data_IF_873241001466
#
_entry.id   IF_873241001466
#
_cell.length_a   1.000
_cell.length_b   1.000
_cell.length_c   1.000
_cell.angle_alpha   90.00
_cell.angle_beta   90.00
_cell.angle_gamma   90.00
#
_symmetry.space_group_name_H-M   'P 1'
#
loop_
_entity.id
_entity.type
_entity.pdbx_description
1 polymer ?
#
# COMPACT_ATOMS: atom_id res chain seq x y z
N UNK A 1 -25.44 51.91 4.22
CA UNK A 1 -26.75 50.82 5.15
C UNK A 1 -26.99 49.93 3.70
N UNK A 2 -27.37 48.49 4.18
CA UNK A 2 -27.14 47.12 3.85
C UNK A 2 -27.23 47.01 1.80
N UNK A 3 -27.08 45.57 1.56
CA UNK A 3 -26.71 45.38 0.39
C UNK A 3 -26.22 43.72 -0.27
N UNK A 4 -26.93 43.11 0.94
CA UNK A 4 -26.33 41.73 0.57
C UNK A 4 -27.03 40.99 -0.64
N UNK A 5 -26.16 40.18 -1.15
CA UNK A 5 -26.79 38.96 -1.92
C UNK A 5 -26.05 37.91 -2.50
N UNK A 6 -26.04 36.71 -1.60
CA UNK A 6 -25.84 35.69 -1.96
C UNK A 6 -25.75 34.99 -3.68
N UNK A 7 -25.07 34.28 -3.74
CA UNK A 7 -25.44 33.00 -4.14
C UNK A 7 -25.48 32.49 -4.90
N UNK A 8 -24.53 31.86 -6.36
CA UNK A 8 -24.99 30.44 -6.50
C UNK A 8 -23.49 30.03 -7.24
N UNK A 9 -22.95 29.38 -6.06
CA UNK A 9 -21.91 28.18 -6.19
C UNK A 9 -22.83 27.08 -7.40
N UNK A 10 -22.58 26.84 -8.20
CA UNK A 10 -23.20 25.97 -9.16
C UNK A 10 -22.59 25.05 -9.03
N UNK A 11 -22.96 23.82 -8.73
CA UNK A 11 -22.37 22.42 -8.43
C UNK A 11 -21.46 22.14 -9.62
N UNK A 12 -20.54 22.40 -10.03
CA UNK A 12 -19.53 22.15 -11.24
C UNK A 12 -19.70 20.46 -11.41
N UNK A 13 -20.11 20.08 -12.14
CA UNK A 13 -20.00 18.34 -12.40
C UNK A 13 -18.78 18.05 -12.20
N UNK A 14 -18.57 16.97 -11.31
CA UNK A 14 -17.43 16.65 -11.29
C UNK A 14 -16.89 16.00 -12.29
N UNK A 15 -16.23 16.53 -13.48
CA UNK A 15 -15.70 15.40 -14.81
C UNK A 15 -15.38 13.79 -14.11
N UNK A 16 -15.68 12.99 -14.77
CA UNK A 16 -15.22 11.76 -14.25
C UNK A 16 -14.17 11.82 -14.88
N UNK A 17 -13.06 11.17 -14.35
CA UNK A 17 -11.47 11.25 -15.22
C UNK A 17 -11.78 10.11 -16.09
N UNK A 18 -11.13 10.29 -16.70
CA UNK A 18 -11.36 9.30 -18.28
C UNK A 18 -11.36 7.53 -17.95
N UNK A 19 -12.02 6.60 -18.42
CA UNK A 19 -12.29 5.06 -18.02
C UNK A 19 -10.31 4.88 -18.53
N UNK A 20 -9.04 5.84 -19.57
CA UNK A 20 -8.04 5.06 -19.04
C UNK A 20 -7.48 5.17 -18.00
N UNK A 21 -7.43 6.78 -17.29
CA UNK A 21 -7.13 7.19 -16.31
C UNK A 21 -7.34 6.31 -14.97
N UNK A 22 -8.63 5.81 -14.87
CA UNK A 22 -9.19 4.69 -14.01
C UNK A 22 -8.82 3.69 -14.28
N UNK A 23 -7.29 3.11 -14.80
CA UNK A 23 -7.50 1.92 -14.88
C UNK A 23 -5.70 1.99 -14.02
N UNK A 24 -6.20 1.07 -12.68
CA UNK A 24 -4.63 1.29 -11.73
C UNK A 24 -3.78 0.56 -12.43
N UNK A 25 -2.39 0.96 -12.27
CA UNK A 25 -1.25 0.22 -12.92
C UNK A 25 -1.05 -1.13 -12.28
N UNK A 26 -0.36 -1.75 -13.36
CA UNK A 26 -0.48 -3.42 -12.72
C UNK A 26 0.43 -3.29 -11.57
N UNK A 27 0.51 -4.02 -10.93
CA UNK A 27 1.13 -4.28 -9.65
C UNK A 27 2.59 -5.34 -9.86
N UNK A 28 3.61 -5.30 -9.96
CA UNK A 28 4.03 -6.25 -10.25
C UNK A 28 5.20 -7.11 -8.96
N UNK A 29 5.48 -8.22 -8.69
CA UNK A 29 5.96 -8.89 -7.64
C UNK A 29 7.01 -8.28 -7.53
N UNK A 30 8.01 -7.79 -6.38
CA UNK A 30 8.77 -7.19 -6.04
C UNK A 30 10.49 -7.96 -6.03
N UNK A 31 10.10 -9.97 -6.01
CA UNK A 31 11.09 -11.22 -6.21
C UNK A 31 11.47 -11.34 -7.67
N UNK A 32 10.10 -11.49 -8.19
CA UNK A 32 10.59 -11.87 -9.38
C UNK A 32 9.60 -10.64 -10.87
N UNK A 33 9.16 -9.66 -10.36
CA UNK A 33 8.91 -8.81 -11.65
C UNK A 33 7.68 -9.27 -11.89
N UNK A 34 6.96 -10.77 -11.57
CA UNK A 34 5.62 -10.93 -12.70
C UNK A 34 4.98 -10.40 -12.32
N UNK A 35 3.58 -10.06 -13.14
CA UNK A 35 2.24 -8.89 -13.03
C UNK A 35 1.56 -9.36 -11.92
N UNK A 36 1.26 -9.07 -10.92
CA UNK A 36 0.41 -9.38 -9.65
C UNK A 36 -1.22 -9.14 -9.84
N UNK A 37 -1.75 -10.06 -9.81
CA UNK A 37 -3.68 -10.08 -10.77
C UNK A 37 -4.51 -10.23 -9.46
N UNK A 38 -3.90 -10.94 -8.47
CA UNK A 38 -4.70 -11.30 -7.40
C UNK A 38 -4.60 -10.21 -6.28
N UNK A 39 -5.42 -9.71 -5.63
CA UNK A 39 -5.66 -8.65 -4.64
C UNK A 39 -4.87 -9.08 -3.47
N UNK A 40 -4.87 -10.46 -2.75
CA UNK A 40 -3.93 -10.32 -1.80
C UNK A 40 -2.71 -10.07 -2.09
N UNK A 41 -2.04 -10.92 -3.00
CA UNK A 41 -0.87 -10.56 -3.91
C UNK A 41 -0.07 -9.18 -4.30
N UNK A 42 -1.02 -8.20 -4.41
CA UNK A 42 -1.25 -6.92 -5.27
C UNK A 42 -0.97 -6.19 -3.33
N UNK A 43 -1.93 -6.43 -2.42
CA UNK A 43 -1.58 -5.94 -1.19
C UNK A 43 -0.27 -6.13 -0.45
N UNK A 44 0.39 -7.40 -1.09
CA UNK A 44 1.77 -7.54 -0.19
C UNK A 44 3.01 -7.21 -1.26
N UNK A 45 2.63 -7.47 -2.23
CA UNK A 45 3.48 -7.03 -3.55
C UNK A 45 4.09 -8.18 -3.78
N UNK A 46 3.73 -9.38 -3.67
CA UNK A 46 4.40 -10.38 -3.82
C UNK A 46 3.81 -11.66 -4.29
N UNK A 47 3.93 -12.33 -5.11
CA UNK A 47 2.92 -13.50 -5.89
C UNK A 47 2.68 -14.86 -4.92
N UNK A 48 2.03 -15.70 -5.00
CA UNK A 48 1.68 -16.59 -4.25
C UNK A 48 2.85 -17.29 -3.94
N UNK A 49 3.39 -18.20 -5.10
CA UNK A 49 5.02 -18.77 -4.84
C UNK A 49 5.95 -17.78 -4.42
N UNK A 50 6.25 -16.58 -4.46
CA UNK A 50 7.63 -16.01 -4.08
C UNK A 50 7.06 -15.93 -2.37
N UNK A 51 5.88 -15.40 -2.18
CA UNK A 51 5.65 -15.52 -0.63
C UNK A 51 6.01 -16.62 -0.13
N UNK A 52 5.32 -18.21 -0.29
CA UNK A 52 5.46 -19.15 0.22
C UNK A 52 6.86 -19.56 0.43
N UNK A 53 7.53 -18.79 -0.65
CA UNK A 53 9.51 -19.26 -0.24
C UNK A 53 9.87 -18.58 0.61
N UNK A 54 9.32 -17.23 0.96
CA UNK A 54 9.68 -17.03 2.07
C UNK A 54 9.54 -16.81 3.51
N UNK A 55 8.25 -17.69 3.70
CA UNK A 55 7.13 -18.30 4.32
C UNK A 55 8.26 -19.46 4.78
N UNK A 56 8.93 -20.17 4.05
CA UNK A 56 9.34 -21.46 4.20
C UNK A 56 11.30 -21.31 4.05
N UNK A 57 11.38 -19.73 4.26
CA UNK A 57 12.90 -18.85 4.69
C UNK A 57 12.86 -18.78 6.47
N UNK A 58 11.52 -18.28 6.77
CA UNK A 58 11.19 -17.57 8.53
C UNK A 58 12.08 -17.93 8.75
N UNK A 59 12.61 -17.61 9.81
CA UNK A 59 13.15 -18.12 10.78
C UNK A 59 12.61 -18.51 11.95
N UNK A 60 12.64 -19.41 13.04
CA UNK A 60 11.61 -20.00 13.80
C UNK A 60 11.13 -18.73 14.93
N UNK A 61 10.08 -18.35 15.52
CA UNK A 61 9.72 -17.83 16.25
C UNK A 61 10.87 -17.46 17.47
N UNK A 62 11.39 -16.51 17.82
CA UNK A 62 12.57 -16.16 19.03
C UNK A 62 11.50 -16.62 20.16
N UNK A 63 12.22 -16.73 21.19
CA UNK A 63 11.64 -17.63 22.39
C UNK A 63 10.93 -15.99 23.18
N UNK A 64 10.29 -16.31 23.93
CA UNK A 64 9.48 -15.07 24.93
C UNK A 64 10.34 -14.63 26.15
N UNK A 65 11.49 -14.00 26.07
CA UNK A 65 12.48 -14.30 27.06
C UNK A 65 13.24 -12.67 27.12
N UNK A 66 13.40 -11.90 28.35
CA UNK A 66 13.91 -10.94 28.29
C UNK A 66 15.87 -10.48 27.32
N UNK A 67 15.78 -9.86 26.28
CA UNK A 67 17.27 -10.32 25.27
C UNK A 67 17.82 -9.36 25.81
N UNK A 68 19.24 -9.83 26.30
CA UNK A 68 20.46 -9.14 27.06
C UNK A 68 20.70 -8.13 25.59
N UNK A 69 20.14 -6.48 25.35
CA UNK A 69 20.89 -6.46 24.23
C UNK A 69 21.75 -5.08 24.48
N UNK A 70 23.10 -5.14 24.21
CA UNK A 70 23.82 -3.89 24.78
C UNK A 70 23.34 -2.67 24.57
N UNK A 71 23.54 -1.51 25.09
CA UNK A 71 23.56 -0.01 24.94
C UNK A 71 23.81 0.22 23.47
N UNK A 72 23.35 0.96 23.34
CA UNK A 72 23.87 1.87 21.28
C UNK A 72 24.91 2.90 22.00
N UNK A 73 26.25 2.77 21.74
CA UNK A 73 26.79 3.33 22.08
C UNK A 73 26.35 5.10 21.57
N UNK A 74 26.62 5.81 22.55
CA UNK A 74 26.41 7.38 22.47
C UNK A 74 24.97 7.88 22.41
N UNK A 75 23.76 6.71 23.15
CA UNK A 75 22.56 6.69 23.54
C UNK A 75 22.29 6.84 25.52
#
# INVERSE_FOLDING_TARGET
MAGTTSGANDPQPALLPDPEERRRPPVHCRLCGRPLRDREARTWGLGPECRAKLELRAAPRPPDGPVEQDPLPGV
#
